data_IF_068940825071
#
_entry.id   IF_068940825071
#
_cell.length_a   1.000
_cell.length_b   1.000
_cell.length_c   1.000
_cell.angle_alpha   90.00
_cell.angle_beta   90.00
_cell.angle_gamma   90.00
#
_symmetry.space_group_name_H-M   'P 1'
#
loop_
_entity.id
_entity.type
_entity.pdbx_description
1 polymer ?
#
# COMPACT_ATOMS: atom_id res chain seq x y z
N UNK A 1 0.37 -0.81 1.29
CA UNK A 1 0.10 -0.87 0.02
C UNK A 1 0.19 -0.16 -0.95
N UNK A 2 -0.04 1.14 -0.99
CA UNK A 2 -0.47 2.21 -1.93
C UNK A 2 1.56 2.87 -2.14
N UNK A 3 2.36 2.79 -1.08
CA UNK A 3 3.69 2.78 -1.49
C UNK A 3 4.90 1.80 -1.58
N UNK A 4 4.19 0.47 -2.09
CA UNK A 4 5.07 -0.42 -2.29
C UNK A 4 4.88 -0.57 -4.02
N UNK A 5 5.92 -1.25 -4.90
CA UNK A 5 6.19 -1.50 -6.18
C UNK A 5 4.98 -2.19 -6.36
N UNK A 6 4.64 -3.49 -5.77
CA UNK A 6 4.22 -4.50 -5.84
C UNK A 6 3.05 -4.81 -4.81
N UNK A 7 2.01 -4.94 -5.15
CA UNK A 7 0.65 -5.40 -3.70
C UNK A 7 0.04 -6.58 -4.20
N UNK A 8 0.22 -8.05 -3.94
CA UNK A 8 -0.53 -9.05 -3.40
C UNK A 8 -1.63 -8.57 -1.97
N UNK A 9 -2.87 -8.99 -2.48
CA UNK A 9 -4.04 -8.73 -1.58
C UNK A 9 -4.78 -10.60 -1.67
N UNK A 10 -5.11 -10.71 -0.08
CA UNK A 10 -5.57 -11.81 0.26
C UNK A 10 -7.35 -11.25 -0.03
N UNK A 11 -8.03 -11.98 -0.60
CA UNK A 11 -10.00 -11.71 -1.00
C UNK A 11 -10.73 -10.84 0.48
N UNK A 12 -10.20 -11.48 1.74
CA UNK A 12 -10.59 -10.80 2.72
C UNK A 12 -10.10 -9.21 2.86
N UNK A 13 -9.35 -9.12 1.97
CA UNK A 13 -8.70 -8.07 2.52
C UNK A 13 -9.52 -6.72 2.61
N UNK A 14 -9.37 -5.72 3.16
CA UNK A 14 -10.17 -4.15 2.47
C UNK A 14 -8.91 -2.83 2.63
N UNK A 15 -9.62 -2.08 1.95
CA UNK A 15 -8.59 -0.93 1.78
C UNK A 15 -9.29 0.14 1.62
N UNK A 16 -8.65 1.51 2.33
CA UNK A 16 -9.42 2.66 2.58
C UNK A 16 -8.43 3.93 3.10
N UNK A 17 -9.04 5.72 2.84
CA UNK A 17 -8.55 6.25 3.67
C UNK A 17 -8.94 7.15 4.11
N UNK A 18 -9.78 6.70 5.63
CA UNK A 18 -10.22 7.05 6.45
C UNK A 18 -10.47 8.12 7.03
N UNK A 19 -9.35 9.11 6.98
CA UNK A 19 -8.49 10.02 7.82
C UNK A 19 -9.65 11.72 7.21
N UNK A 20 -10.46 11.76 6.53
CA UNK A 20 -11.55 12.88 6.43
C UNK A 20 -12.52 12.74 7.65
N UNK A 21 -12.78 11.58 7.49
CA UNK A 21 -13.67 11.21 8.71
C UNK A 21 -13.13 11.53 10.70
N UNK A 22 -11.94 11.68 10.11
CA UNK A 22 -11.67 13.00 11.63
C UNK A 22 -11.33 14.16 11.62
N UNK A 23 -11.69 14.56 10.33
CA UNK A 23 -10.68 16.14 10.18
C UNK A 23 -9.63 16.10 9.42
N UNK A 24 -8.97 15.30 8.58
CA UNK A 24 -7.45 15.41 8.61
C UNK A 24 -7.48 14.66 7.20
N UNK A 25 -6.71 15.34 6.27
CA UNK A 25 -6.12 15.09 4.98
C UNK A 25 -4.64 14.26 4.97
N UNK A 26 -5.39 12.96 4.49
CA UNK A 26 -4.05 12.24 4.04
C UNK A 26 -3.06 12.74 2.53
N UNK A 27 -2.19 14.32 2.84
CA UNK A 27 -2.07 14.37 1.61
C UNK A 27 -0.83 13.86 1.39
N UNK A 28 0.23 13.10 1.65
CA UNK A 28 1.61 12.22 1.25
C UNK A 28 1.01 11.25 0.63
N UNK A 29 0.19 10.34 1.44
CA UNK A 29 -0.28 9.51 0.78
C UNK A 29 -1.03 9.79 -0.63
N UNK A 30 -2.31 10.69 -0.92
CA UNK A 30 -2.93 10.98 -1.69
C UNK A 30 -1.80 11.39 -2.91
N UNK A 31 -0.72 11.78 -2.86
CA UNK A 31 0.24 12.04 -3.43
C UNK A 31 1.07 10.66 -4.47
N UNK A 32 1.29 9.85 -3.88
CA UNK A 32 1.27 8.24 -3.64
C UNK A 32 -0.32 7.43 -4.44
N UNK A 33 -0.81 7.68 -3.73
CA UNK A 33 -1.99 7.15 -4.59
C UNK A 33 -2.65 7.69 -5.85
N UNK A 34 -2.05 8.68 -6.24
CA UNK A 34 -2.30 8.82 -7.85
C UNK A 34 -1.74 8.57 -8.56
N UNK A 35 -0.21 8.21 -8.49
CA UNK A 35 0.43 7.36 -9.17
C UNK A 35 -0.10 5.92 -9.21
N UNK A 36 -1.05 5.57 -8.73
CA UNK A 36 -1.57 3.53 -9.06
C UNK A 36 -2.67 3.69 -9.28
N UNK A 37 -4.42 4.48 -9.50
CA UNK A 37 -5.49 4.56 -9.88
C UNK A 37 -5.41 6.14 -10.12
N UNK A 38 -6.63 6.00 -11.14
CA UNK A 38 -6.96 6.92 -11.55
C UNK A 38 -7.76 8.29 -10.87
N UNK A 39 -7.26 9.55 -11.00
CA UNK A 39 -7.33 10.74 -10.20
C UNK A 39 -9.02 11.19 -9.47
N UNK A 40 -9.62 10.36 -10.38
CA UNK A 40 -11.23 10.43 -9.95
C UNK A 40 -11.49 8.82 -8.58
N UNK A 41 -10.63 8.24 -9.24
CA UNK A 41 -11.12 6.99 -7.97
C UNK A 41 -10.34 7.45 -6.77
N UNK A 42 -8.95 8.06 -7.02
CA UNK A 42 -8.05 8.60 -5.83
C UNK A 42 -8.68 9.82 -5.11
N UNK A 43 -9.49 10.71 -5.64
CA UNK A 43 -10.16 11.51 -4.34
C UNK A 43 -11.35 11.09 -4.14
N UNK A 44 -12.19 10.03 -4.98
CA UNK A 44 -13.41 9.92 -4.01
C UNK A 44 -13.09 8.97 -3.22
N UNK A 45 -11.58 7.97 -2.90
CA UNK A 45 -11.42 7.15 -1.89
C UNK A 45 -10.90 8.38 -0.71
N UNK A 46 -10.50 9.17 -1.18
CA UNK A 46 -9.68 10.10 -0.22
C UNK A 46 -11.07 10.89 0.70
N UNK A 47 -12.55 11.73 -0.20
CA UNK A 47 -12.70 12.52 0.58
C UNK A 47 -13.79 11.63 1.03
N UNK A 48 -14.68 10.66 0.79
CA UNK A 48 -15.64 9.43 1.31
C UNK A 48 -14.89 8.86 2.45
N UNK A 49 -13.74 8.96 2.27
CA UNK A 49 -13.33 8.00 3.52
C UNK A 49 -13.77 6.41 3.84
N UNK A 50 -14.08 5.61 2.72
CA UNK A 50 -14.85 4.54 2.90
C UNK A 50 -13.94 3.67 2.57
N UNK A 51 -13.88 2.31 2.92
CA UNK A 51 -13.22 0.77 2.45
C UNK A 51 -13.93 0.45 1.20
N UNK A 52 -12.87 -0.08 0.07
CA UNK A 52 -13.29 -1.25 -0.84
C UNK A 52 -12.83 -2.23 -0.82
N UNK A 53 -13.42 -3.09 -1.24
CA UNK A 53 -12.95 -4.97 -0.82
C UNK A 53 -11.09 -5.11 -2.25
N UNK A 54 -10.59 -6.29 -1.65
CA UNK A 54 -9.47 -6.51 -2.60
C UNK A 54 -9.91 -6.34 -4.12
N UNK A 55 -10.86 -6.94 -4.37
CA UNK A 55 -11.48 -7.16 -5.72
C UNK A 55 -11.47 -5.99 -6.76
N UNK A 56 -12.40 -5.14 -5.85
CA UNK A 56 -12.22 -3.46 -6.12
C UNK A 56 -10.69 -2.84 -6.29
N UNK A 57 -9.82 -3.01 -5.61
CA UNK A 57 -8.59 -2.53 -5.36
C UNK A 57 -8.14 -2.81 -6.32
N UNK A 58 -7.89 -4.37 -7.08
CA UNK A 58 -7.53 -4.96 -7.75
C UNK A 58 -8.20 -4.35 -9.96
N UNK A 59 -9.42 -3.92 -9.24
CA UNK A 59 -10.35 -3.27 -10.91
C UNK A 59 -9.76 -1.87 -11.11
N UNK A 60 -9.45 -0.93 -9.72
CA UNK A 60 -9.00 0.07 -9.88
C UNK A 60 -7.32 0.12 -9.96
N UNK A 61 -6.62 -0.54 -10.13
CA UNK A 61 -5.07 -0.67 -10.10
C UNK A 61 -4.19 -0.11 -8.75
N UNK A 62 -4.84 -0.64 -7.87
CA UNK A 62 -4.42 -0.17 -6.69
C UNK A 62 -3.31 -1.75 -6.04
N UNK A 63 -4.27 -2.44 -6.35
CA UNK A 63 -3.45 -4.23 -5.99
C UNK A 63 -3.26 -4.81 -7.66
N UNK A 64 -1.94 -5.51 -7.68
CA UNK A 64 -1.56 -6.53 -8.54
C UNK A 64 -2.30 -7.23 -8.52
N UNK A 65 -2.56 -8.15 -7.50
CA UNK A 65 -3.38 -9.52 -7.72
C UNK A 65 -4.12 -9.94 -6.54
N UNK A 66 -5.12 -10.51 -6.65
CA UNK A 66 -5.66 -11.07 -5.47
C UNK A 66 -4.95 -12.13 -5.87
N UNK A 67 -5.64 -13.31 -4.16
CA UNK A 67 -5.38 -14.24 -3.70
C UNK A 67 -5.78 -15.14 -3.03
N UNK A 68 -6.54 -16.32 -2.98
CA UNK A 68 -7.36 -16.89 -1.95
C UNK A 68 -6.81 -17.07 -0.24
N UNK A 69 -7.47 -16.85 0.46
CA UNK A 69 -6.67 -16.66 1.43
C UNK A 69 -6.85 -17.99 2.33
N UNK A 70 -6.94 -18.94 2.02
CA UNK A 70 -6.55 -20.15 2.70
C UNK A 70 -4.98 -20.74 2.12
N UNK A 71 -4.73 -19.82 0.33
CA UNK A 71 -3.47 -20.30 -0.66
C UNK A 71 -2.42 -18.74 -0.30
N UNK A 72 -2.62 -17.98 0.39
CA UNK A 72 -2.10 -16.83 0.64
C UNK A 72 -0.09 -17.01 0.71
N UNK A 73 0.14 -17.87 1.23
CA UNK A 73 1.66 -17.90 1.50
C UNK A 73 1.77 -18.57 0.60
N UNK A 74 1.67 -19.63 0.10
CA UNK A 74 2.30 -20.50 -0.79
C UNK A 74 1.48 -19.78 -2.16
N UNK A 75 1.03 -19.16 -2.43
CA UNK A 75 0.97 -18.09 -3.87
C UNK A 75 1.75 -16.81 -3.59
N UNK A 76 2.06 -16.40 -2.55
CA UNK A 76 3.02 -15.16 -2.42
C UNK A 76 4.51 -15.87 -2.91
N UNK A 77 4.96 -17.07 -2.00
CA UNK A 77 6.00 -17.45 -2.37
C UNK A 77 6.19 -17.91 -3.49
N UNK A 78 5.55 -18.74 -4.29
CA UNK A 78 5.20 -19.00 -5.78
C UNK A 78 5.79 -17.82 -6.82
N UNK A 79 4.90 -16.41 -6.18
CA UNK A 79 4.75 -14.92 -7.11
C UNK A 79 6.55 -14.74 -6.64
N UNK A 80 6.68 -14.56 -5.56
CA UNK A 80 8.18 -13.92 -5.47
C UNK A 80 9.22 -14.90 -6.06
N UNK A 81 9.14 -16.16 -6.22
CA UNK A 81 10.47 -17.06 -7.01
C UNK A 81 10.46 -16.71 -8.16
N UNK A 82 9.58 -16.16 -9.21
CA UNK A 82 9.44 -15.27 -10.25
C UNK A 82 10.73 -14.94 -10.35
N UNK A 83 10.88 -14.10 -9.65
CA UNK A 83 12.08 -12.88 -9.52
C UNK A 83 13.73 -13.15 -9.77
N UNK A 84 13.57 -14.48 -8.92
CA UNK A 84 15.10 -15.78 -8.44
C UNK A 84 15.45 -15.71 -10.26
N UNK A 85 14.79 -15.86 -11.26
CA UNK A 85 15.19 -15.94 -13.09
C UNK A 85 15.48 -14.73 -13.20
N UNK A 86 15.49 -13.44 -12.86
CA UNK A 86 15.62 -12.35 -13.56
C UNK A 86 16.88 -11.68 -12.79
N UNK A 87 17.48 -10.42 -13.14
CA UNK A 87 18.60 -9.85 -12.69
C UNK A 87 18.14 -9.04 -11.97
N UNK A 88 18.54 -9.30 -10.86
CA UNK A 88 18.55 -8.62 -8.97
C UNK A 88 18.73 -7.28 -9.46
N UNK A 89 20.30 -7.08 -9.96
CA UNK A 89 20.86 -5.48 -10.25
C UNK A 89 19.10 -4.61 -11.29
N UNK A 90 19.15 -5.29 -12.44
CA UNK A 90 18.07 -4.72 -13.28
C UNK A 90 16.44 -4.46 -12.10
N UNK A 91 15.78 -5.60 -11.24
CA UNK A 91 14.87 -4.97 -10.47
C UNK A 91 14.86 -3.89 -9.50
N UNK A 92 16.20 -4.14 -9.20
CA UNK A 92 16.53 -3.07 -7.54
C UNK A 92 16.54 -1.88 -8.67
N UNK A 93 16.88 -1.48 -9.91
CA UNK A 93 17.53 -0.57 -10.06
C UNK A 93 15.38 0.35 -10.90
N UNK A 94 15.00 -0.90 -10.81
CA UNK A 94 13.18 -0.71 -11.43
C UNK A 94 12.23 -0.20 -10.33
N UNK A 95 12.88 -0.52 -9.08
CA UNK A 95 12.04 -0.33 -7.90
C UNK A 95 12.17 1.46 -7.78
N UNK A 96 10.78 1.73 -6.94
CA UNK A 96 10.67 2.99 -6.49
C UNK A 96 12.39 3.17 -5.38
N UNK A 97 13.29 3.72 -5.64
CA UNK A 97 14.21 3.47 -4.68
C UNK A 97 14.09 4.53 -3.76
N UNK A 98 13.83 5.46 -4.17
CA UNK A 98 14.15 6.98 -3.37
C UNK A 98 12.69 7.16 -2.25
N UNK A 99 11.70 6.45 -3.03
CA UNK A 99 10.08 6.79 -1.81
C UNK A 99 9.97 6.15 -0.88
N UNK A 100 10.78 4.73 -1.44
CA UNK A 100 11.16 3.44 -0.38
C UNK A 100 11.74 3.65 0.81
N UNK A 101 13.48 4.00 0.01
CA UNK A 101 14.16 4.38 1.16
C UNK A 101 13.74 5.54 2.12
N UNK A 102 13.17 6.69 1.66
CA UNK A 102 12.58 7.94 2.82
C UNK A 102 11.62 7.33 3.62
N UNK A 103 10.79 6.24 3.28
CA UNK A 103 9.61 6.13 4.09
C UNK A 103 9.99 5.10 5.14
N UNK A 104 11.40 4.40 4.87
CA UNK A 104 11.70 3.22 5.33
C UNK A 104 12.26 4.31 6.67
N UNK A 105 13.37 4.62 6.48
CA UNK A 105 14.02 5.73 7.28
C UNK A 105 12.92 6.44 8.16
N UNK A 106 11.95 7.03 7.76
CA UNK A 106 11.04 7.95 8.26
C UNK A 106 9.81 6.46 9.22
N UNK A 107 9.97 5.53 9.04
CA UNK A 107 9.04 4.82 9.96
C UNK A 107 9.76 4.10 10.86
N UNK A 108 11.64 3.95 10.63
CA UNK A 108 12.21 3.31 11.68
C UNK A 108 12.90 4.34 12.74
N UNK A 109 12.80 5.75 12.03
CA UNK A 109 12.84 7.01 13.08
C UNK A 109 12.21 6.26 14.72
N UNK A 110 12.78 6.73 15.86
CA UNK A 110 12.36 6.78 16.70
C UNK A 110 10.98 8.04 17.10
N UNK A 111 11.11 9.25 16.87
CA UNK A 111 10.22 10.04 16.31
C UNK A 111 8.52 9.48 16.02
N UNK A 112 8.61 8.59 14.77
CA UNK A 112 7.31 8.26 13.99
C UNK A 112 7.00 6.52 14.82
N UNK A 113 8.02 5.92 15.62
CA UNK A 113 7.74 4.98 16.41
C UNK A 113 6.77 5.36 17.51
N UNK A 114 7.40 6.71 18.54
CA UNK A 114 6.57 7.32 19.29
C UNK A 114 5.42 7.88 19.04
N UNK A 115 5.33 8.91 17.77
CA UNK A 115 4.17 8.83 17.74
C UNK A 115 2.92 7.73 17.26
N UNK A 116 3.03 6.78 16.30
CA UNK A 116 2.31 5.77 16.14
C UNK A 116 1.87 5.11 17.42
N UNK A 117 3.13 4.85 18.64
CA UNK A 117 2.62 4.35 19.54
C UNK A 117 1.28 5.21 20.70
N UNK A 118 1.71 6.63 20.76
CA UNK A 118 0.66 7.57 20.88
C UNK A 118 -0.77 7.61 20.52
N UNK A 119 -1.17 7.08 19.13
CA UNK A 119 -2.48 6.85 18.67
C UNK A 119 -2.91 6.04 18.98
N UNK A 120 -2.00 5.09 19.35
CA UNK A 120 -2.50 3.14 19.16
C UNK A 120 -2.96 3.92 20.67
N UNK A 121 -2.41 4.15 21.29
CA UNK A 121 -2.71 4.14 23.25
C UNK A 121 -3.66 5.11 23.27
N UNK A 122 -4.28 5.83 22.54
CA UNK A 122 -5.63 7.09 22.60
C UNK A 122 -5.35 7.98 23.86
N UNK A 123 -3.79 8.41 23.71
CA UNK A 123 -3.55 8.94 24.83
C UNK A 123 -3.23 10.84 23.80
#
# INVERSE_FOLDING_TARGET
>A
ASACDLVLAARASRFGYPEVKIGFVPTMVMAILRRNVSEKRAFELVTLGNEISAEEAVAIGLVNRLVDDEAFDDEVDAFVQQFTNTSSSAVSLAALQFGVDANVIARISEECQKGIARFLMKE
#
